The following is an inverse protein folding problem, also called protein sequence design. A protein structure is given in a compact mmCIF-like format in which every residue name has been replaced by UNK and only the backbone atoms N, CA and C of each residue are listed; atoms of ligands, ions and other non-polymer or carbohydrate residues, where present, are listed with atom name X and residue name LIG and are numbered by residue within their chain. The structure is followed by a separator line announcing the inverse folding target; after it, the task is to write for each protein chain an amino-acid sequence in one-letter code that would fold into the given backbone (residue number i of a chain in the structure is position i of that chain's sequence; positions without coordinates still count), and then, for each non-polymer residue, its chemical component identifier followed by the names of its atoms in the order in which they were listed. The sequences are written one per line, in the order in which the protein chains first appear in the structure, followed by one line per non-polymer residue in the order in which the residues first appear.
data_IF_448487877380
#
_entry.id   IF_448487877380
#
_cell.length_a   1.000
_cell.length_b   1.000
_cell.length_c   1.000
_cell.angle_alpha   90.00
_cell.angle_beta   90.00
_cell.angle_gamma   90.00
#
_symmetry.space_group_name_H-M   'P 1'
#
loop_
_entity.id
_entity.type
_entity.pdbx_description
1 polymer ?
#
# COMPACT_ATOMS: atom_id res chain seq x y z
N UNK A 1 5.79 22.22 -6.30
CA UNK A 1 5.15 22.80 -5.28
C UNK A 1 4.56 21.87 -4.27
N UNK A 2 4.88 21.78 -3.22
CA UNK A 2 4.30 20.51 -1.98
C UNK A 2 2.82 21.46 -1.84
N UNK A 3 1.57 20.71 -1.93
CA UNK A 3 0.58 21.10 -1.24
C UNK A 3 0.31 19.82 -0.33
N UNK A 4 0.40 20.34 1.08
CA UNK A 4 0.32 19.88 2.51
C UNK A 4 -1.47 20.12 2.35
N UNK A 5 -1.67 19.13 2.31
CA UNK A 5 -3.54 19.66 2.65
C UNK A 5 -3.96 19.23 3.91
N UNK A 6 -3.86 20.50 4.88
CA UNK A 6 -4.01 20.16 6.71
C UNK A 6 -5.85 19.80 6.23
N UNK A 7 -5.79 18.92 6.77
CA UNK A 7 -6.94 18.64 7.08
C UNK A 7 -7.66 19.24 8.58
N UNK A 8 -9.14 19.82 8.35
CA UNK A 8 -9.39 20.53 9.46
C UNK A 8 -10.99 20.27 9.48
N UNK A 9 -11.25 19.21 10.40
CA UNK A 9 -12.48 18.61 10.54
C UNK A 9 -13.31 19.19 11.29
N UNK A 10 -13.81 20.18 11.16
CA UNK A 10 -14.60 21.07 12.48
C UNK A 10 -15.54 20.26 12.88
N UNK A 11 -15.36 19.59 14.04
CA UNK A 11 -16.29 19.41 15.30
C UNK A 11 -17.43 20.30 15.69
N UNK A 12 -18.74 20.60 15.40
CA UNK A 12 -19.39 21.08 15.98
C UNK A 12 -20.24 20.07 17.07
N UNK A 13 -19.79 20.56 18.39
CA UNK A 13 -20.70 19.99 19.33
C UNK A 13 -21.87 20.89 20.09
N UNK A 14 -22.53 20.53 19.77
CA UNK A 14 -23.96 21.12 20.04
C UNK A 14 -24.53 20.64 21.67
N UNK A 15 -24.32 20.34 22.38
CA UNK A 15 -25.41 19.96 23.56
C UNK A 15 -25.99 21.12 23.67
N UNK A 16 -27.40 21.07 23.35
CA UNK A 16 -28.30 21.50 24.56
C UNK A 16 -29.31 20.68 24.98
N UNK A 17 -29.53 20.24 26.38
CA UNK A 17 -30.81 19.90 26.89
C UNK A 17 -31.80 20.30 27.03
N UNK A 18 -32.90 19.42 26.85
CA UNK A 18 -33.96 20.23 27.15
C UNK A 18 -34.79 18.51 27.21
N UNK A 19 -35.41 17.92 28.70
CA UNK A 19 -35.79 17.10 28.57
C UNK A 19 -37.35 17.55 28.83
N UNK A 20 -38.60 16.57 28.93
CA UNK A 20 -39.56 16.55 29.10
C UNK A 20 -40.31 15.06 28.72
N UNK A 21 -40.63 14.33 29.85
CA UNK A 21 -41.38 13.42 29.99
C UNK A 21 -42.60 12.89 29.40
N UNK A 22 -42.81 12.10 28.68
CA UNK A 22 -43.86 11.46 28.09
C UNK A 22 -43.89 9.81 27.73
N UNK A 23 -44.49 9.21 28.91
CA UNK A 23 -44.47 8.04 28.79
C UNK A 23 -45.19 7.30 27.80
N UNK A 24 -44.38 6.79 26.90
CA UNK A 24 -45.15 5.20 26.50
C UNK A 24 -44.27 4.30 26.38
N UNK A 25 -44.44 2.96 26.80
CA UNK A 25 -44.04 1.55 26.68
C UNK A 25 -44.27 1.14 25.38
N UNK A 26 -43.11 0.98 24.70
CA UNK A 26 -42.63 0.22 23.38
C UNK A 26 -41.14 -0.41 23.54
N UNK A 27 -41.43 -2.05 24.46
CA UNK A 27 -40.07 -2.25 24.38
C UNK A 27 -39.50 -2.60 22.61
N UNK A 28 -39.08 -1.64 22.39
CA UNK A 28 -37.97 -2.35 20.86
C UNK A 28 -36.79 -2.90 21.67
N UNK A 29 -36.31 -4.40 21.60
CA UNK A 29 -35.23 -4.63 22.06
C UNK A 29 -34.32 -4.39 20.95
N UNK A 30 -33.81 -3.46 21.15
CA UNK A 30 -32.85 -2.46 19.92
C UNK A 30 -31.66 -2.79 20.80
N UNK A 31 -30.70 -4.02 20.64
CA UNK A 31 -29.32 -4.57 20.71
C UNK A 31 -28.12 -2.73 20.13
N UNK A 32 -27.39 -2.71 20.03
CA UNK A 32 -26.32 -1.73 19.85
C UNK A 32 -26.86 -1.74 18.69
N UNK A 33 -27.58 -0.33 17.92
CA UNK A 33 -27.27 -0.56 16.50
C UNK A 33 -25.84 -0.06 16.39
N UNK A 34 -24.98 -1.08 15.51
CA UNK A 34 -24.10 -1.31 15.13
C UNK A 34 -23.75 0.18 13.84
N UNK A 35 -22.89 0.95 14.69
CA UNK A 35 -22.56 2.57 14.50
C UNK A 35 -21.74 2.69 13.30
N UNK A 36 -22.14 1.85 11.80
CA UNK A 36 -21.76 1.86 10.67
C UNK A 36 -22.29 3.00 9.88
N UNK A 37 -21.65 3.36 9.52
CA UNK A 37 -21.85 4.51 8.64
C UNK A 37 -21.28 4.48 6.80
N UNK A 38 -22.51 4.33 6.00
CA UNK A 38 -21.61 4.17 4.67
C UNK A 38 -21.37 5.23 4.31
N UNK A 39 -19.59 4.83 3.37
CA UNK A 39 -19.34 6.15 2.68
C UNK A 39 -20.14 6.80 1.72
N UNK A 40 -19.79 8.13 1.44
CA UNK A 40 -20.41 8.86 0.28
C UNK A 40 -19.83 8.16 -0.88
N UNK A 41 -20.33 8.62 -2.17
CA UNK A 41 -19.48 8.64 -3.23
C UNK A 41 -18.14 9.33 -3.53
N UNK A 42 -18.36 10.30 -3.60
CA UNK A 42 -17.46 11.64 -2.99
C UNK A 42 -16.29 10.70 -1.89
N UNK A 43 -16.50 10.56 -0.83
CA UNK A 43 -15.26 9.93 0.03
C UNK A 43 -14.43 8.40 -1.34
N UNK A 44 -15.50 7.67 -1.54
CA UNK A 44 -14.84 6.34 -2.42
C UNK A 44 -14.13 7.06 -3.82
N UNK A 45 -14.31 7.93 -4.22
CA UNK A 45 -13.91 8.69 -4.94
C UNK A 45 -12.23 9.35 -4.54
N UNK A 46 -12.16 9.71 -3.57
CA UNK A 46 -10.94 10.60 -2.70
C UNK A 46 -10.06 9.35 -2.35
N UNK A 47 -10.93 7.81 -2.08
CA UNK A 47 -10.11 6.93 -1.62
C UNK A 47 -9.09 6.55 -3.25
N UNK A 48 -10.06 6.38 -4.03
CA UNK A 48 -10.00 5.67 -5.67
C UNK A 48 -8.38 6.60 -5.68
N UNK A 49 -8.43 7.89 -4.81
CA UNK A 49 -7.07 8.61 -5.88
C UNK A 49 -5.85 8.63 -4.51
N UNK A 50 -6.32 8.22 -3.76
CA UNK A 50 -5.05 7.91 -2.20
C UNK A 50 -4.30 6.45 -2.91
N UNK A 51 -5.82 5.50 -3.20
CA UNK A 51 -4.86 4.41 -3.48
C UNK A 51 -4.28 4.09 -4.62
N UNK A 52 -4.40 5.14 -5.62
CA UNK A 52 -4.29 4.56 -7.36
C UNK A 52 -3.13 3.98 -7.40
N UNK A 53 -3.34 2.93 -7.94
CA UNK A 53 -1.77 1.75 -7.98
C UNK A 53 -0.85 2.95 -8.93
N UNK A 54 -0.86 3.49 -10.28
CA UNK A 54 0.09 4.22 -10.71
C UNK A 54 -0.14 5.90 -10.74
N UNK A 55 0.97 6.09 -11.48
CA UNK A 55 1.12 7.52 -11.71
C UNK A 55 1.87 7.74 -12.80
N UNK A 56 1.30 8.74 -13.86
CA UNK A 56 2.02 9.52 -14.62
C UNK A 56 2.70 10.34 -14.44
N UNK A 57 4.22 10.02 -14.62
CA UNK A 57 5.26 11.27 -14.17
C UNK A 57 5.54 11.98 -15.81
N UNK A 58 4.98 13.11 -15.60
CA UNK A 58 5.29 14.31 -16.58
C UNK A 58 6.36 14.82 -16.57
N UNK A 59 7.35 15.78 -17.30
CA UNK A 59 8.22 16.43 -17.75
C UNK A 59 8.29 18.18 -17.01
N UNK A 60 8.66 18.17 -15.75
CA UNK A 60 8.51 19.00 -15.16
C UNK A 60 8.98 20.36 -15.94
N UNK A 61 8.80 20.36 -17.10
CA UNK A 61 9.63 21.56 -17.75
C UNK A 61 8.70 21.72 -18.89
N UNK A 62 8.29 20.86 -19.96
CA UNK A 62 7.12 20.95 -21.33
C UNK A 62 5.61 20.13 -20.47
N UNK A 63 5.78 19.81 -19.34
CA UNK A 63 4.27 19.10 -18.77
C UNK A 63 3.93 18.30 -19.93
N UNK A 64 5.13 17.59 -20.30
CA UNK A 64 4.59 16.33 -21.35
C UNK A 64 4.39 14.74 -20.44
N UNK A 65 4.00 13.94 -20.90
CA UNK A 65 4.23 12.42 -20.57
C UNK A 65 5.34 12.12 -20.45
N UNK A 66 5.93 11.58 -19.92
CA UNK A 66 6.63 10.53 -20.15
C UNK A 66 6.88 9.30 -19.84
N UNK A 67 6.42 8.63 -18.28
CA UNK A 67 6.24 7.18 -18.40
C UNK A 67 5.34 7.38 -17.52
N UNK A 68 4.37 5.89 -17.15
CA UNK A 68 3.31 5.91 -16.09
C UNK A 68 4.53 4.64 -15.44
N UNK A 69 4.53 5.32 -13.52
CA UNK A 69 5.01 4.43 -12.73
C UNK A 69 3.96 3.88 -11.80
N UNK A 70 4.08 2.92 -10.75
CA UNK A 70 3.85 2.23 -9.40
C UNK A 70 3.27 3.45 -8.58
N UNK A 71 2.65 3.69 -7.52
CA UNK A 71 2.62 4.70 -6.54
C UNK A 71 3.62 3.89 -5.11
N UNK A 72 3.93 4.25 -3.97
CA UNK A 72 4.15 3.78 -2.97
C UNK A 72 3.49 2.66 -2.27
N UNK A 73 1.99 2.93 -2.37
CA UNK A 73 0.91 2.63 -1.56
C UNK A 73 0.08 1.56 -2.29
N UNK A 74 0.78 1.01 -3.41
CA UNK A 74 0.37 0.24 -4.15
C UNK A 74 1.31 -1.13 -4.02
N UNK A 75 2.21 -0.96 -3.15
CA UNK A 75 3.52 -2.63 -2.57
C UNK A 75 2.54 -2.89 -1.45
N UNK A 76 1.34 -2.32 -0.93
CA UNK A 76 0.30 -2.70 -0.10
C UNK A 76 -0.55 -3.73 -0.23
N UNK A 77 -0.59 -3.86 -1.78
CA UNK A 77 -2.05 -4.29 -2.55
C UNK A 77 -1.28 -5.32 -3.87
N UNK A 78 0.17 -6.12 -3.34
CA UNK A 78 0.38 -7.09 -3.99
C UNK A 78 0.56 -8.69 -3.58
N UNK A 79 -0.02 -8.48 -1.87
CA UNK A 79 -0.18 -9.87 -1.66
C UNK A 79 -1.28 -9.72 -0.57
N UNK A 80 -2.14 -10.69 0.05
CA UNK A 80 -3.05 -10.45 0.83
C UNK A 80 -2.66 -10.99 2.46
N UNK A 81 -3.17 -10.30 3.57
CA UNK A 81 -2.73 -10.17 5.03
C UNK A 81 -4.15 -9.85 5.92
N UNK A 82 -4.17 -10.73 7.33
CA UNK A 82 -4.60 -10.28 8.36
C UNK A 82 -3.99 -9.09 9.35
N UNK A 83 -2.52 -8.90 9.11
CA UNK A 83 -1.89 -7.77 10.08
C UNK A 83 -0.60 -7.68 9.05
N UNK A 84 -0.45 -6.37 9.29
CA UNK A 84 0.65 -5.58 8.11
C UNK A 84 2.39 -6.26 8.56
N UNK A 85 2.44 -7.08 9.35
CA UNK A 85 3.82 -7.99 10.02
C UNK A 85 3.65 -8.91 9.12
N UNK A 86 2.32 -9.76 8.67
CA UNK A 86 2.42 -11.08 7.43
C UNK A 86 2.52 -10.45 5.98
N UNK A 87 2.63 -8.87 5.64
CA UNK A 87 3.31 -9.24 4.34
C UNK A 87 3.78 -10.08 4.02
N UNK A 88 4.07 -10.19 2.80
CA UNK A 88 4.91 -11.08 2.08
C UNK A 88 5.96 -9.89 1.51
N UNK A 89 7.74 -9.78 2.25
CA UNK A 89 8.12 -9.07 1.50
C UNK A 89 8.67 -9.43 0.29
N UNK A 90 8.67 -10.35 -0.62
CA UNK A 90 9.12 -10.13 -2.23
C UNK A 90 8.54 -9.69 -3.08
N UNK A 91 6.95 -10.01 -2.73
CA UNK A 91 5.67 -9.14 -3.58
C UNK A 91 5.41 -7.78 -3.50
N UNK A 92 5.77 -7.49 -2.16
CA UNK A 92 6.14 -6.21 -1.85
C UNK A 92 7.27 -5.42 -2.77
N UNK A 93 8.03 -5.87 -2.19
CA UNK A 93 9.35 -5.31 -3.06
C UNK A 93 8.88 -4.91 -5.14
N UNK A 94 8.39 -6.11 -5.87
CA UNK A 94 8.10 -6.75 -7.10
C UNK A 94 7.90 -5.90 -8.04
N UNK A 95 7.05 -4.68 -7.44
CA UNK A 95 6.76 -3.33 -8.44
C UNK A 95 7.25 -1.91 -7.59
N UNK A 96 8.24 -1.81 -6.27
CA UNK A 96 8.16 -1.25 -5.66
C UNK A 96 8.94 0.40 -6.26
N UNK A 97 7.89 1.40 -6.22
CA UNK A 97 8.55 2.59 -7.27
C UNK A 97 9.76 2.79 -6.77
N UNK A 98 10.73 3.16 -5.00
CA UNK A 98 11.67 3.39 -4.77
C UNK A 98 12.68 2.92 -5.11
N UNK A 99 12.97 2.12 -5.57
CA UNK A 99 14.03 0.99 -6.55
C UNK A 99 14.53 2.16 -7.52
N UNK A 100 16.02 1.95 -7.47
CA UNK A 100 17.01 2.57 -8.60
C UNK A 100 17.62 0.98 -8.71
N UNK A 101 17.91 1.28 -10.28
CA UNK A 101 18.15 0.41 -10.99
C UNK A 101 19.79 -0.09 -11.52
N UNK A 102 20.53 -0.72 -10.88
CA UNK A 102 22.29 -0.88 -11.10
C UNK A 102 22.35 -0.31 -12.18
N UNK A 103 23.92 0.57 -12.37
CA UNK A 103 24.19 0.24 -13.51
C UNK A 103 26.13 0.45 -13.76
N UNK A 104 26.74 0.94 -14.53
CA UNK A 104 27.97 0.34 -15.15
C UNK A 104 28.99 1.18 -13.71
N UNK A 105 28.71 2.06 -12.79
CA UNK A 105 29.01 2.56 -11.91
C UNK A 105 29.00 0.75 -10.85
N UNK A 106 27.96 0.28 -10.52
CA UNK A 106 27.47 -0.48 -9.41
C UNK A 106 28.10 -1.64 -9.67
N UNK A 107 29.17 -2.33 -10.74
CA UNK A 107 29.74 -3.44 -11.10
C UNK A 107 29.69 -4.10 -9.81
N UNK A 108 30.44 -3.93 -8.80
CA UNK A 108 30.94 -4.67 -8.00
C UNK A 108 29.82 -5.27 -6.85
N UNK A 109 28.75 -4.12 -7.06
CA UNK A 109 27.49 -4.67 -6.17
C UNK A 109 26.54 -5.61 -7.15
N UNK A 110 26.55 -5.64 -8.31
CA UNK A 110 25.58 -6.18 -8.86
C UNK A 110 26.60 -7.79 -9.36
N UNK A 111 27.91 -8.11 -9.25
CA UNK A 111 28.31 -8.94 -8.80
C UNK A 111 28.35 -9.88 -7.98
N UNK A 112 27.99 -8.93 -6.72
CA UNK A 112 27.62 -9.67 -5.40
C UNK A 112 26.54 -10.14 -4.92
N UNK A 113 25.42 -9.65 -6.27
CA UNK A 113 23.80 -9.78 -6.27
C UNK A 113 23.85 -11.55 -6.75
N UNK A 114 24.84 -11.52 -8.24
CA UNK A 114 24.67 -12.94 -8.72
C UNK A 114 25.53 -14.01 -8.17
N UNK A 115 26.58 -13.29 -7.47
CA UNK A 115 27.23 -14.37 -5.98
C UNK A 115 25.73 -14.71 -5.44
N UNK A 116 24.90 -13.98 -5.03
CA UNK A 116 24.16 -14.40 -3.76
C UNK A 116 23.06 -15.37 -4.70
N UNK A 117 22.77 -15.01 -5.67
CA UNK A 117 22.14 -15.62 -6.53
C UNK A 117 22.58 -16.71 -7.11
N UNK A 118 23.68 -17.74 -6.56
CA UNK A 118 24.13 -18.81 -6.86
C UNK A 118 24.19 -18.85 -8.65
N UNK A 119 24.43 -18.14 -9.83
CA UNK A 119 24.44 -17.83 -10.80
C UNK A 119 25.82 -18.69 -11.43
N UNK A 120 25.73 -19.55 -11.99
CA UNK A 120 26.31 -20.53 -12.98
C UNK A 120 26.99 -19.65 -13.93
N UNK A 121 28.33 -19.79 -14.34
CA UNK A 121 29.05 -18.91 -15.37
C UNK A 121 28.86 -17.61 -15.07
N UNK A 122 28.69 -16.89 -13.96
CA UNK A 122 28.26 -15.09 -13.84
C UNK A 122 29.93 -14.56 -14.12
N UNK A 123 30.59 -15.15 -14.69
CA UNK A 123 32.07 -14.32 -14.80
C UNK A 123 31.49 -13.87 -16.08
N UNK A 124 30.49 -14.21 -17.16
CA UNK A 124 30.36 -13.70 -18.32
C UNK A 124 29.63 -12.92 -17.98
N UNK A 125 29.02 -11.73 -17.10
CA UNK A 125 27.98 -10.36 -16.72
C UNK A 125 29.26 -9.69 -17.01
N UNK A 126 29.58 -8.84 -17.34
CA UNK A 126 30.84 -8.01 -16.60
C UNK A 126 29.98 -6.63 -15.81
N UNK A 127 28.98 -6.54 -16.73
CA UNK A 127 28.51 -5.05 -15.87
C UNK A 127 26.74 -5.21 -16.24
N UNK A 128 26.21 -4.88 -15.24
CA UNK A 128 24.50 -5.17 -15.03
C UNK A 128 23.82 -5.34 -16.22
N UNK A 129 24.12 -4.54 -17.18
CA UNK A 129 23.30 -4.54 -19.00
C UNK A 129 23.78 -6.18 -19.39
N UNK A 130 25.05 -6.29 -18.90
CA UNK A 130 25.15 -7.75 -19.57
C UNK A 130 23.55 -8.70 -19.06
N UNK A 131 23.14 -8.55 -18.03
CA UNK A 131 21.91 -9.32 -17.85
C UNK A 131 21.17 -8.96 -18.56
N UNK A 132 20.14 -10.35 -18.72
CA UNK A 132 18.74 -10.42 -19.26
C UNK A 132 17.75 -9.18 -18.62
N UNK A 133 17.90 -8.69 -17.39
CA UNK A 133 16.43 -7.98 -16.86
C UNK A 133 17.35 -7.04 -15.62
N UNK A 134 16.54 -5.96 -15.67
CA UNK A 134 17.12 -5.15 -14.83
C UNK A 134 18.00 -5.69 -13.10
N UNK A 135 18.16 -5.04 -12.98
CA UNK A 135 18.74 -5.12 -11.22
C UNK A 135 18.31 -4.21 -10.09
N UNK A 136 17.67 -4.49 -9.84
CA UNK A 136 16.45 -3.17 -8.87
C UNK A 136 17.17 -3.16 -7.52
N UNK A 137 17.84 -2.16 -7.26
CA UNK A 137 17.94 -2.11 -5.55
C UNK A 137 17.39 -1.22 -4.66
N UNK A 138 16.79 -1.67 -3.66
CA UNK A 138 15.79 -0.93 -2.78
C UNK A 138 16.13 -0.87 -1.30
N UNK A 139 16.82 0.36 -0.86
CA UNK A 139 17.91 0.35 0.41
C UNK A 139 16.20 -0.15 1.24
N UNK A 140 16.99 -0.72 2.29
CA UNK A 140 16.48 -1.61 3.37
C UNK A 140 15.41 -0.03 4.50
N UNK A 141 16.50 0.98 4.12
CA UNK A 141 15.57 2.14 4.78
C UNK A 141 14.00 2.51 4.45
N UNK A 142 14.96 2.67 3.04
CA UNK A 142 13.61 2.93 2.46
C UNK A 142 11.91 2.39 2.57
N UNK A 143 12.17 1.36 2.27
CA UNK A 143 11.31 0.37 2.28
C UNK A 143 10.68 0.20 3.89
N UNK A 144 11.57 0.51 4.91
CA UNK A 144 10.90 0.32 6.38
C UNK A 144 10.43 1.90 6.80
N UNK A 145 10.99 3.32 5.73
CA UNK A 145 10.04 3.87 5.65
C UNK A 145 8.70 4.02 5.14
N UNK A 146 8.50 3.51 4.39
CA UNK A 146 7.24 3.14 3.36
C UNK A 146 6.34 2.01 4.29
N UNK A 147 6.69 1.33 4.43
CA UNK A 147 6.03 0.11 5.80
C UNK A 147 5.41 1.31 7.36
N UNK A 148 6.65 1.65 7.48
CA UNK A 148 5.84 3.15 9.02
C UNK A 148 5.11 4.24 8.66
N UNK A 149 4.92 4.68 7.10
CA UNK A 149 4.01 5.73 7.00
C UNK A 149 2.90 4.80 6.80
N UNK A 150 2.22 3.50 6.19
CA UNK A 150 0.83 3.67 6.23
C UNK A 150 0.74 2.38 7.18
N UNK A 151 1.79 1.55 7.91
CA UNK A 151 1.40 0.42 8.87
C UNK A 151 2.07 1.13 9.72
N UNK A 152 2.41 1.75 10.59
CA UNK A 152 3.40 2.28 11.83
C UNK A 152 4.86 0.65 11.68
N UNK A 153 4.58 0.14 11.06
CA UNK A 153 6.01 -1.14 11.12
C UNK A 153 7.36 -1.01 10.65
N UNK A 154 8.00 -1.86 10.72
CA UNK A 154 9.65 -1.61 9.84
C UNK A 154 8.98 -3.33 8.75
N UNK A 155 10.80 -3.31 8.64
CA UNK A 155 10.60 -4.29 7.76
C UNK A 155 11.44 -5.26 9.05
N UNK A 156 11.99 -5.01 10.06
CA UNK A 156 12.37 -6.05 11.32
C UNK A 156 11.28 -6.34 11.97
N UNK A 157 9.61 -5.83 11.62
CA UNK A 157 8.53 -6.30 12.45
C UNK A 157 7.99 -7.30 11.09
N UNK A 158 8.17 -7.60 10.33
CA UNK A 158 7.52 -8.27 9.15
C UNK A 158 8.10 -10.16 9.73
N UNK A 159 7.28 -10.93 9.42
CA UNK A 159 7.27 -12.71 9.69
C UNK A 159 8.01 -12.92 8.26
N UNK A 160 7.14 -12.89 7.90
CA UNK A 160 7.91 -13.18 6.32
C UNK A 160 8.61 -12.29 5.29
N UNK A 161 10.18 -12.52 5.48
CA UNK A 161 11.17 -12.30 4.51
C UNK A 161 12.08 -13.42 3.32
N UNK A 162 11.91 -14.27 3.62
CA UNK A 162 12.32 -15.70 3.36
C UNK A 162 12.66 -15.36 1.50
N UNK A 163 12.01 -15.11 0.54
CA UNK A 163 12.33 -14.83 -0.69
C UNK A 163 12.87 -13.51 -1.21
N UNK A 164 12.78 -12.84 0.11
CA UNK A 164 13.12 -11.57 -0.66
C UNK A 164 14.98 -11.75 -0.62
N UNK A 165 15.81 -11.16 -1.97
CA UNK A 165 17.12 -10.68 -1.88
C UNK A 165 18.15 -10.30 -1.06
N UNK A 166 17.97 -10.03 0.00
CA UNK A 166 18.87 -8.87 0.78
C UNK A 166 20.07 -9.41 1.11
N UNK A 167 21.54 -7.80 0.67
CA UNK A 167 22.90 -8.11 0.94
C UNK A 167 22.74 -7.08 1.69
N UNK A 168 23.23 -8.04 3.07
CA UNK A 168 23.87 -6.86 4.12
C UNK A 168 24.91 -6.08 4.09
N UNK A 169 25.93 -6.48 3.22
CA UNK A 169 27.11 -5.45 2.73
C UNK A 169 26.32 -3.93 2.31
N UNK A 170 25.39 -3.92 1.61
CA UNK A 170 24.68 -2.82 0.85
C UNK A 170 23.44 -2.17 1.62
N UNK A 171 23.26 -3.02 2.50
CA UNK A 171 21.69 -2.62 3.47
C UNK A 171 20.33 -2.86 2.56
N UNK A 172 20.35 -3.45 1.34
CA UNK A 172 19.41 -3.68 0.27
C UNK A 172 18.67 -4.48 -0.03
N UNK A 173 17.58 -4.29 -0.64
CA UNK A 173 17.02 -5.77 -1.46
C UNK A 173 17.08 -5.84 -2.63
N UNK A 174 16.98 -6.61 -3.71
CA UNK A 174 17.13 -6.80 -4.95
C UNK A 174 15.98 -7.62 -5.21
N UNK A 175 15.69 -6.98 -6.82
CA UNK A 175 14.64 -7.53 -7.62
C UNK A 175 15.04 -7.23 -9.07
N UNK A 176 14.38 -8.28 -9.78
CA UNK A 176 14.36 -8.43 -10.72
C UNK A 176 13.66 -8.41 -12.06
N UNK A 177 12.29 -8.31 -11.78
CA UNK A 177 10.94 -7.90 -12.17
C UNK A 177 11.40 -6.97 -13.97
N UNK A 178 10.66 -7.55 -14.74
CA UNK A 178 11.19 -6.68 -15.98
C UNK A 178 9.52 -6.64 -17.10
N UNK A 179 8.62 -7.14 -16.37
CA UNK A 179 7.06 -6.00 -16.56
C UNK A 179 6.64 -5.09 -15.83
N UNK A 180 5.25 -4.59 -15.90
CA UNK A 180 4.58 -4.29 -15.10
C UNK A 180 3.32 -4.77 -14.52
N UNK A 181 3.55 -4.63 -13.47
CA UNK A 181 2.06 -5.24 -12.62
C UNK A 181 1.76 -4.70 -11.32
N UNK A 182 2.00 -3.62 -10.70
CA UNK A 182 1.65 -3.02 -9.50
C UNK A 182 0.30 -3.74 -8.61
N UNK A 183 0.69 -3.94 -7.55
CA UNK A 183 -0.47 -4.27 -6.80
C UNK A 183 -1.77 -3.85 -6.58
N UNK A 184 -3.10 -3.87 -7.03
CA UNK A 184 -4.11 -3.26 -7.19
C UNK A 184 -5.51 -3.25 -6.39
N UNK A 185 -5.64 -2.14 -5.85
CA UNK A 185 -6.88 -1.80 -5.17
C UNK A 185 -7.53 -0.99 -5.63
N UNK A 186 -9.02 -1.05 -5.89
CA UNK A 186 -10.00 -0.02 -6.35
C UNK A 186 -11.20 -0.09 -5.25
N UNK A 187 -11.25 0.75 -4.97
CA UNK A 187 -12.73 0.70 -3.74
C UNK A 187 -13.97 1.32 -4.26
N UNK A 188 -14.93 0.25 -4.74
CA UNK A 188 -16.28 0.53 -5.07
C UNK A 188 -17.31 1.31 -3.73
N UNK A 189 -17.28 0.59 -2.68
CA UNK A 189 -17.68 0.83 -1.91
C UNK A 189 -16.86 0.78 -0.30
N UNK A 190 -17.48 1.03 0.61
CA UNK A 190 -17.15 1.08 2.31
C UNK A 190 -17.90 1.87 3.28
N UNK A 191 -17.34 1.69 4.11
CA UNK A 191 -18.14 2.24 5.42
C UNK A 191 -17.28 2.53 6.41
N UNK A 192 -17.52 3.54 7.63
CA UNK A 192 -16.55 3.49 8.70
C UNK A 192 -17.67 2.96 10.01
N UNK A 193 -16.71 2.72 10.84
CA UNK A 193 -17.07 2.48 12.21
C UNK A 193 -16.21 2.80 13.30
N UNK A 194 -16.58 4.06 14.40
CA UNK A 194 -15.58 4.92 14.72
C UNK A 194 -14.52 5.25 13.93
N UNK A 195 -13.13 4.74 14.68
CA UNK A 195 -11.58 5.12 13.90
C UNK A 195 -11.86 4.23 13.17
N UNK A 196 -11.93 3.26 12.28
CA UNK A 196 -12.16 2.31 11.22
C UNK A 196 -12.84 2.43 10.37
N UNK A 197 -12.27 2.43 9.02
CA UNK A 197 -13.07 2.45 7.85
C UNK A 197 -12.84 0.81 7.29
N UNK A 198 -13.55 0.48 6.48
CA UNK A 198 -13.76 -0.59 5.70
C UNK A 198 -13.89 -0.54 4.50
N UNK A 199 -13.28 -0.63 3.42
CA UNK A 199 -13.41 -0.39 1.68
C UNK A 199 -13.49 -1.88 1.26
N UNK A 200 -14.17 -2.31 0.13
CA UNK A 200 -14.27 -3.17 -0.85
C UNK A 200 -13.91 -2.93 -2.24
N UNK A 201 -13.73 -3.90 -3.13
CA UNK A 201 -13.73 -3.70 -4.19
C UNK A 201 -14.61 -4.81 -5.03
N UNK A 202 -14.52 -4.31 -6.23
CA UNK A 202 -15.82 -5.05 -7.23
C UNK A 202 -15.87 -6.51 -7.04
N UNK A 203 -16.70 -7.56 -6.87
CA UNK A 203 -16.44 -9.35 -7.22
C UNK A 203 -15.56 -9.50 -8.44
N UNK A 204 -14.44 -10.21 -7.95
CA UNK A 204 -13.91 -10.84 -9.12
C UNK A 204 -14.64 -12.08 -9.87
N UNK A 205 -15.26 -11.63 -10.35
CA UNK A 205 -16.31 -13.07 -10.98
C UNK A 205 -17.32 -12.71 -12.48
N UNK A 206 -17.94 -13.38 -13.03
CA UNK A 206 -19.15 -13.09 -13.84
C UNK A 206 -20.16 -13.30 -13.14
N UNK A 207 -21.12 -12.28 -12.82
CA UNK A 207 -22.42 -11.95 -12.07
C UNK A 207 -22.48 -11.76 -10.50
N UNK A 208 -21.30 -11.42 -10.36
CA UNK A 208 -20.73 -10.43 -9.01
C UNK A 208 -20.99 -11.61 -7.71
N UNK A 209 -20.68 -12.95 -7.89
CA UNK A 209 -20.70 -14.10 -7.40
C UNK A 209 -18.97 -14.39 -6.82
N UNK A 210 -18.36 -13.40 -7.26
CA UNK A 210 -16.57 -13.95 -7.58
C UNK A 210 -16.11 -13.50 -5.66
N UNK A 211 -15.02 -13.36 -5.11
CA UNK A 211 -14.46 -12.91 -4.26
C UNK A 211 -13.83 -11.66 -4.57
N UNK A 212 -13.77 -10.91 -3.57
CA UNK A 212 -13.33 -9.08 -3.65
C UNK A 212 -12.49 -8.97 -2.44
N UNK A 213 -11.66 -8.08 -3.04
CA UNK A 213 -10.94 -7.33 -1.61
C UNK A 213 -11.10 -6.63 -1.17
N UNK A 214 -10.56 -6.86 0.48
CA UNK A 214 -11.54 -5.51 1.79
C UNK A 214 -10.07 -4.85 1.98
N UNK A 215 -10.49 -3.92 1.71
CA UNK A 215 -8.86 -3.24 3.00
C UNK A 215 -9.30 -2.54 4.31
N UNK A 216 -9.11 -2.28 5.70
CA UNK A 216 -8.93 -2.13 6.68
C UNK A 216 -8.41 -1.17 7.28
N UNK A 217 -8.42 -0.16 7.63
CA UNK A 217 -7.83 0.89 7.48
C UNK A 217 -8.09 1.66 9.47
N UNK A 218 -7.32 2.17 9.75
CA UNK A 218 -7.44 3.07 11.06
C UNK A 218 -6.75 4.57 10.97
N UNK A 219 -8.00 5.57 11.35
CA UNK A 219 -8.09 6.93 11.11
C UNK A 219 -7.38 7.41 12.32
N UNK A 220 -6.11 7.74 12.13
CA UNK A 220 -5.17 8.35 13.23
C UNK A 220 -5.59 9.84 13.62
N UNK A 221 -5.14 9.98 14.91
CA UNK A 221 -5.85 11.96 15.01
C UNK A 221 -5.47 12.40 14.55
N UNK A 222 -4.61 12.46 13.59
CA UNK A 222 -3.85 13.54 12.63
C UNK A 222 -4.40 13.65 11.25
N UNK A 223 -5.64 12.48 10.85
CA UNK A 223 -6.21 12.60 10.17
C UNK A 223 -5.78 11.46 9.17
N UNK A 224 -4.92 11.42 9.37
CA UNK A 224 -3.94 10.34 8.14
C UNK A 224 -4.65 8.62 8.59
N UNK A 225 -4.21 7.79 7.79
CA UNK A 225 -4.89 6.43 7.33
C UNK A 225 -3.68 5.19 8.13
N UNK A 226 -4.14 4.51 8.70
CA UNK A 226 -2.50 3.16 9.11
C UNK A 226 -3.83 2.28 8.11
N UNK A 227 -2.48 1.25 7.44
CA UNK A 227 -3.54 0.30 6.95
C UNK A 227 -3.28 -0.92 7.78
N UNK A 228 -4.16 -1.72 7.88
CA UNK A 228 -4.73 -2.65 9.12
C UNK A 228 -4.62 -4.03 8.42
N UNK A 229 -5.02 -4.38 7.15
CA UNK A 229 -5.46 -5.67 6.73
C UNK A 229 -5.92 -5.46 5.39
N UNK A 230 -5.18 -6.38 4.39
CA UNK A 230 -6.13 -6.22 3.27
C UNK A 230 -6.25 -7.78 2.52
N UNK A 231 -7.20 -8.03 2.73
CA UNK A 231 -8.31 -9.67 2.57
C UNK A 231 -8.65 -10.07 1.16
N UNK A 232 -8.75 -11.30 0.73
CA UNK A 232 -9.49 -11.43 -0.25
C UNK A 232 -10.78 -12.27 0.49
N UNK A 233 -12.04 -11.86 0.15
CA UNK A 233 -13.15 -12.66 0.63
C UNK A 233 -13.90 -12.76 -0.11
#
# INVERSE_FOLDING_TARGET
MKRLFAFLLACVCALALFGCAGANDDKSDGGPEDDTTPLTETQIEEFKELFASTADVTDETTGEYRYTTSTPVSCFFTSHYDDPRDIDLAEFLRYCPLSTTLGDADVEEFHAVLDTLGIEDAERFKVPDDWAVPVRRMPKSDVSALLMQWADITVDDLRDQEDAIYLAQYDAFYEFTSDFGPGSFIPVGGEQYGDSIRLWSAPRGENGEGTHDELTLEVRPDGSYRIEAFREV
#
